data_IF_443989139885
#
_entry.id   IF_443989139885
#
_cell.length_a   1.000
_cell.length_b   1.000
_cell.length_c   1.000
_cell.angle_alpha   90.00
_cell.angle_beta   90.00
_cell.angle_gamma   90.00
#
_symmetry.space_group_name_H-M   'P 1'
#
loop_
_entity.id
_entity.type
_entity.pdbx_description
1 polymer ?
#
# COMPACT_ATOMS: atom_id res chain seq x y z
N UNK A 1 -16.49 -46.32 -12.99
CA UNK A 1 -16.97 -46.75 -11.62
C UNK A 1 -15.90 -46.34 -10.61
N UNK A 2 -17.05 -45.28 -9.55
CA UNK A 2 -16.38 -44.62 -8.22
C UNK A 2 -16.79 -45.23 -7.10
N UNK A 3 -15.72 -45.50 -6.38
CA UNK A 3 -15.46 -46.10 -4.83
C UNK A 3 -15.86 -44.73 -3.61
N UNK A 4 -17.11 -44.78 -3.26
CA UNK A 4 -17.17 -43.30 -2.23
C UNK A 4 -16.70 -43.87 -0.75
N UNK A 5 -15.90 -43.58 -0.59
CA UNK A 5 -14.98 -44.12 1.02
C UNK A 5 -15.73 -43.63 2.09
N UNK A 6 -16.36 -44.49 3.05
CA UNK A 6 -16.82 -44.51 4.21
C UNK A 6 -16.51 -43.41 5.17
N UNK A 7 -16.99 -43.03 6.02
CA UNK A 7 -16.62 -42.01 7.49
C UNK A 7 -17.11 -43.37 8.45
N UNK A 8 -16.81 -43.18 9.33
CA UNK A 8 -17.06 -44.33 10.70
C UNK A 8 -17.71 -43.22 11.19
N UNK A 9 -18.55 -43.92 11.94
CA UNK A 9 -19.52 -43.59 13.15
C UNK A 9 -19.17 -43.44 14.62
N UNK A 10 -19.21 -42.36 14.87
CA UNK A 10 -19.14 -41.84 16.58
C UNK A 10 -20.06 -42.73 17.67
N UNK A 11 -19.71 -43.70 18.52
CA UNK A 11 -20.92 -44.42 19.07
C UNK A 11 -21.16 -43.63 20.12
N UNK A 12 -22.06 -43.49 20.92
CA UNK A 12 -23.34 -42.31 22.21
C UNK A 12 -22.83 -43.06 23.55
N UNK A 13 -21.90 -42.17 24.53
CA UNK A 13 -21.83 -42.47 25.10
C UNK A 13 -22.70 -42.08 26.30
N UNK A 14 -24.15 -42.98 26.70
CA UNK A 14 -24.57 -42.54 27.66
C UNK A 14 -24.79 -43.07 29.13
N UNK A 15 -24.08 -42.52 30.04
CA UNK A 15 -24.22 -42.68 31.78
C UNK A 15 -24.34 -42.05 32.22
N UNK A 16 -25.14 -42.26 33.26
CA UNK A 16 -26.35 -41.83 33.96
C UNK A 16 -25.62 -41.67 35.17
N UNK A 17 -25.18 -40.49 35.62
CA UNK A 17 -24.42 -40.87 37.30
C UNK A 17 -25.36 -41.36 38.45
N UNK A 18 -24.70 -42.76 38.78
CA UNK A 18 -25.05 -43.08 40.28
C UNK A 18 -25.27 -42.08 41.47
N UNK A 19 -26.30 -41.82 42.66
CA UNK A 19 -26.78 -41.35 43.34
C UNK A 19 -25.77 -41.48 44.12
N UNK A 20 -24.94 -41.95 44.76
CA UNK A 20 -24.50 -42.81 46.02
C UNK A 20 -23.06 -41.78 46.38
N UNK A 21 -22.60 -40.28 45.77
CA UNK A 21 -21.26 -40.11 46.32
C UNK A 21 -21.58 -38.50 46.75
N UNK A 22 -23.05 -38.22 47.08
CA UNK A 22 -22.95 -37.27 47.74
C UNK A 22 -22.95 -37.21 49.46
N UNK A 23 -22.13 -38.33 50.22
CA UNK A 23 -22.34 -38.29 51.29
C UNK A 23 -20.46 -38.21 52.05
N UNK A 24 -19.85 -37.48 51.81
CA UNK A 24 -18.86 -37.30 52.10
C UNK A 24 -17.95 -36.13 51.80
N UNK A 25 -18.45 -34.55 51.88
CA UNK A 25 -17.68 -33.78 51.62
C UNK A 25 -17.96 -33.58 53.00
N UNK A 26 -16.48 -32.22 53.82
CA UNK A 26 -16.50 -31.89 54.91
C UNK A 26 -16.90 -30.31 54.14
N UNK A 27 -18.24 -29.48 55.57
CA UNK A 27 -17.70 -28.61 55.16
C UNK A 27 -17.23 -27.65 54.59
N UNK A 28 -17.42 -27.28 53.60
CA UNK A 28 -16.31 -25.84 53.08
C UNK A 28 -16.06 -24.97 53.67
N UNK A 29 -15.01 -24.28 54.24
CA UNK A 29 -15.00 -23.16 54.93
C UNK A 29 -14.90 -21.87 54.45
N UNK A 30 -16.30 -21.37 54.58
CA UNK A 30 -16.64 -19.57 54.21
C UNK A 30 -15.25 -18.95 54.49
N UNK A 31 -14.47 -18.72 52.75
CA UNK A 31 -13.24 -17.89 52.94
C UNK A 31 -13.63 -16.53 53.32
N UNK A 32 -13.00 -15.56 54.23
CA UNK A 32 -13.77 -14.22 54.20
C UNK A 32 -13.80 -13.55 52.74
N UNK A 33 -14.54 -12.82 52.55
CA UNK A 33 -14.69 -12.25 50.78
C UNK A 33 -13.33 -11.45 51.01
N UNK A 34 -12.56 -11.36 49.35
CA UNK A 34 -12.05 -10.91 49.49
C UNK A 34 -12.32 -9.49 49.08
N UNK A 35 -11.16 -8.93 50.33
CA UNK A 35 -11.36 -7.26 50.75
C UNK A 35 -10.92 -6.34 48.89
N UNK A 36 -11.78 -5.96 48.99
CA UNK A 36 -12.35 -5.07 47.77
C UNK A 36 -11.15 -4.37 47.28
N UNK A 37 -11.06 -5.08 46.01
CA UNK A 37 -9.47 -4.64 44.89
C UNK A 37 -9.17 -3.20 44.66
N UNK A 38 -8.68 -2.12 44.77
CA UNK A 38 -8.33 -1.00 44.98
C UNK A 38 -9.28 -0.41 43.70
N UNK A 39 -10.10 0.74 43.70
CA UNK A 39 -10.97 1.53 42.71
C UNK A 39 -9.93 1.13 41.52
N UNK A 40 -10.42 0.92 40.63
CA UNK A 40 -10.31 0.84 39.05
C UNK A 40 -9.95 2.29 38.77
N UNK A 41 -8.99 2.53 38.74
CA UNK A 41 -9.06 4.47 37.98
C UNK A 41 -9.68 4.09 37.31
N UNK A 42 -10.91 5.12 37.15
CA UNK A 42 -11.55 5.48 35.92
C UNK A 42 -10.71 5.01 34.97
N UNK A 43 -11.56 4.13 33.91
CA UNK A 43 -10.49 3.46 32.94
C UNK A 43 -10.52 4.68 31.83
N UNK A 44 -9.61 5.30 31.76
CA UNK A 44 -8.96 6.01 30.42
C UNK A 44 -9.05 5.47 29.43
N UNK A 45 -11.23 6.37 28.70
CA UNK A 45 -10.58 6.18 27.24
C UNK A 45 -9.82 6.29 26.48
N UNK A 46 -9.78 5.20 26.04
CA UNK A 46 -8.76 4.90 24.92
C UNK A 46 -8.69 5.86 23.53
N UNK A 47 -8.42 6.86 23.57
CA UNK A 47 -8.15 8.04 22.35
C UNK A 47 -7.20 7.22 20.89
N UNK A 48 -7.86 6.96 19.62
CA UNK A 48 -7.35 6.52 18.62
C UNK A 48 -7.47 7.32 17.42
N UNK A 49 -6.77 7.21 16.54
CA UNK A 49 -7.10 7.93 14.98
C UNK A 49 -6.94 7.12 14.36
N UNK A 50 -7.52 6.98 13.28
CA UNK A 50 -7.09 6.33 11.50
C UNK A 50 -7.38 7.48 10.51
N UNK A 51 -6.29 6.95 9.80
CA UNK A 51 -6.04 7.68 8.61
C UNK A 51 -6.07 7.20 7.62
N UNK A 52 -6.73 8.22 6.45
CA UNK A 52 -7.16 7.50 5.16
C UNK A 52 -6.01 7.87 4.00
N UNK A 53 -5.36 6.63 3.55
CA UNK A 53 -3.87 7.27 2.92
C UNK A 53 -4.09 8.20 1.51
N UNK A 54 -5.14 7.32 0.99
CA UNK A 54 -5.49 7.71 0.04
C UNK A 54 -6.18 9.03 -0.05
N UNK A 55 -7.33 9.33 0.75
CA UNK A 55 -7.88 10.69 1.01
C UNK A 55 -6.67 11.91 1.31
N UNK A 56 -5.78 11.24 2.08
CA UNK A 56 -4.80 12.44 2.50
C UNK A 56 -3.54 12.73 1.24
N UNK A 57 -3.19 11.44 0.57
CA UNK A 57 -2.36 11.53 -0.78
C UNK A 57 -3.35 12.44 -2.24
N UNK A 58 -4.65 12.41 -1.59
CA UNK A 58 -5.27 13.34 -3.05
C UNK A 58 -5.51 14.79 -2.41
N UNK A 59 -5.44 14.77 -1.12
CA UNK A 59 -5.79 16.65 -0.81
C UNK A 59 -4.63 17.18 -0.24
N UNK A 60 -3.95 16.43 0.37
CA UNK A 60 -2.61 17.42 0.47
C UNK A 60 -1.74 17.99 -0.55
N UNK A 61 -1.34 19.20 -0.55
CA UNK A 61 -0.54 19.73 -1.40
C UNK A 61 0.54 18.71 -2.22
N UNK A 62 2.02 18.42 -1.15
CA UNK A 62 2.64 17.35 -1.32
C UNK A 62 2.21 16.49 -2.67
N UNK A 63 1.02 15.49 -2.10
CA UNK A 63 0.05 14.56 -3.06
C UNK A 63 -0.10 14.97 -4.37
N UNK A 64 -0.65 15.95 -4.57
CA UNK A 64 -1.48 16.89 -6.07
C UNK A 64 0.13 17.14 -6.64
N UNK A 65 1.36 17.89 -6.15
CA UNK A 65 2.43 17.86 -6.78
C UNK A 65 2.99 16.49 -7.10
N UNK A 66 2.99 15.69 -6.60
CA UNK A 66 3.72 14.34 -6.65
C UNK A 66 2.87 13.58 -8.12
N UNK A 67 1.51 13.69 -8.07
CA UNK A 67 0.77 13.18 -8.99
C UNK A 67 0.80 13.82 -10.10
N UNK A 68 1.16 15.80 -10.24
CA UNK A 68 1.21 16.23 -11.22
C UNK A 68 2.61 15.73 -12.02
N UNK A 69 3.60 15.74 -10.93
CA UNK A 69 5.18 15.29 -11.79
C UNK A 69 5.46 14.14 -12.54
N UNK A 70 4.23 12.88 -11.77
CA UNK A 70 4.60 11.75 -12.37
C UNK A 70 3.68 11.60 -13.73
N UNK A 71 2.61 12.66 -13.82
CA UNK A 71 1.84 12.51 -14.94
C UNK A 71 2.41 13.69 -15.89
N UNK A 72 3.20 14.80 -15.70
CA UNK A 72 3.89 15.49 -16.36
C UNK A 72 5.40 14.46 -17.31
N UNK A 73 5.88 14.04 -16.78
CA UNK A 73 7.38 12.70 -17.28
C UNK A 73 6.88 11.96 -17.50
N UNK A 74 5.55 11.50 -17.28
CA UNK A 74 5.05 10.25 -18.29
C UNK A 74 4.48 10.98 -19.98
N UNK A 75 4.00 11.66 -19.56
CA UNK A 75 3.44 12.68 -21.14
C UNK A 75 4.93 12.81 -21.77
N UNK A 76 5.76 13.50 -21.33
CA UNK A 76 6.87 13.81 -21.86
C UNK A 76 7.49 12.42 -22.59
N UNK A 77 7.67 11.33 -21.28
CA UNK A 77 8.51 10.31 -22.42
C UNK A 77 7.35 9.91 -23.18
N UNK A 78 6.28 9.56 -22.78
CA UNK A 78 5.21 8.92 -24.27
C UNK A 78 5.77 9.79 -25.54
N UNK A 79 5.51 11.09 -25.09
CA UNK A 79 5.77 11.76 -26.64
C UNK A 79 6.66 11.69 -27.33
N UNK A 80 8.55 11.70 -26.44
CA UNK A 80 9.68 10.93 -26.68
C UNK A 80 9.55 10.10 -27.84
N UNK A 81 9.06 8.92 -27.17
CA UNK A 81 8.91 7.33 -27.30
C UNK A 81 8.55 7.47 -28.93
N UNK A 82 6.93 8.33 -28.88
CA UNK A 82 5.85 8.15 -30.36
C UNK A 82 7.19 8.93 -31.26
N UNK A 83 7.81 9.73 -31.34
CA UNK A 83 8.25 10.98 -31.78
C UNK A 83 9.78 9.69 -32.48
N UNK A 84 10.37 9.33 -31.44
CA UNK A 84 11.68 8.51 -31.89
C UNK A 84 10.90 7.37 -32.73
N UNK A 85 9.87 6.66 -32.69
CA UNK A 85 8.88 5.56 -33.42
C UNK A 85 8.79 6.04 -34.51
N UNK A 86 8.20 7.45 -34.69
CA UNK A 86 8.05 7.89 -36.19
C UNK A 86 9.10 8.11 -36.68
N UNK A 87 10.16 8.42 -36.13
CA UNK A 87 11.41 8.55 -36.99
C UNK A 87 11.96 7.28 -37.40
N UNK A 88 12.14 5.94 -36.68
CA UNK A 88 12.43 4.81 -37.13
C UNK A 88 11.79 4.20 -38.28
N UNK A 89 10.45 4.57 -37.84
CA UNK A 89 9.36 4.06 -39.13
C UNK A 89 9.48 4.89 -40.84
N UNK A 90 9.81 5.91 -40.62
CA UNK A 90 10.49 6.59 -41.80
C UNK A 90 11.72 6.51 -42.40
N UNK A 91 13.09 6.51 -41.57
CA UNK A 91 13.66 6.02 -41.71
C UNK A 91 13.69 4.28 -42.14
N UNK A 92 13.11 3.18 -41.77
CA UNK A 92 12.77 2.10 -42.52
C UNK A 92 12.50 2.23 -44.10
N UNK A 93 11.26 3.36 -44.34
CA UNK A 93 10.34 3.25 -45.35
C UNK A 93 11.46 3.94 -46.62
N UNK A 94 12.36 5.15 -46.14
CA UNK A 94 13.57 5.51 -46.58
C UNK A 94 14.66 4.61 -47.23
N UNK A 95 15.19 3.21 -46.39
CA UNK A 95 15.70 2.13 -46.41
C UNK A 95 15.39 1.36 -47.26
N UNK A 96 14.22 1.13 -46.95
CA UNK A 96 13.41 0.21 -48.25
C UNK A 96 13.48 0.80 -49.47
N UNK A 97 12.69 2.11 -49.89
CA UNK A 97 12.68 3.16 -51.29
C UNK A 97 14.19 2.63 -51.85
N UNK A 98 15.67 3.01 -50.87
CA UNK A 98 16.97 2.78 -51.37
C UNK A 98 17.62 1.64 -52.16
N UNK A 99 16.98 0.42 -51.09
CA UNK A 99 17.57 -0.83 -51.15
C UNK A 99 18.10 -1.43 -52.76
N UNK A 100 16.89 -1.05 -53.85
CA UNK A 100 17.32 -1.41 -55.26
C UNK A 100 18.96 -0.59 -55.94
N UNK A 101 19.31 0.17 -55.10
CA UNK A 101 19.98 1.41 -55.72
C UNK A 101 21.48 1.14 -54.85
N UNK A 102 21.52 0.20 -53.75
CA UNK A 102 22.28 -0.17 -52.90
C UNK A 102 23.48 -1.44 -54.04
N UNK A 103 24.55 -1.51 -53.35
CA UNK A 103 25.33 -2.90 -53.69
C UNK A 103 24.88 -3.85 -52.29
N UNK A 104 25.46 -5.03 -52.83
CA UNK A 104 25.42 -6.37 -51.32
C UNK A 104 25.63 -5.92 -50.48
N UNK A 105 26.75 -5.24 -50.38
CA UNK A 105 27.94 -4.72 -49.44
C UNK A 105 27.00 -3.78 -48.80
N UNK A 106 26.63 -2.20 -49.36
CA UNK A 106 26.10 -1.59 -49.20
C UNK A 106 24.78 -1.52 -48.31
N UNK A 107 24.20 -2.63 -48.39
CA UNK A 107 22.68 -3.20 -48.46
C UNK A 107 23.19 -3.38 -46.82
N UNK A 108 24.19 -4.18 -46.63
CA UNK A 108 24.38 -4.99 -45.30
C UNK A 108 24.83 -3.91 -44.24
N UNK A 109 25.79 -3.24 -44.34
CA UNK A 109 26.34 -1.95 -43.77
C UNK A 109 24.71 -0.72 -43.16
N UNK A 110 24.02 -0.52 -44.64
CA UNK A 110 22.80 0.00 -43.77
C UNK A 110 21.86 -0.78 -42.94
N UNK A 111 21.32 -2.10 -42.93
CA UNK A 111 20.87 -3.15 -42.37
C UNK A 111 21.50 -2.82 -40.84
N UNK A 112 23.10 -3.10 -40.97
CA UNK A 112 23.33 -3.30 -39.53
C UNK A 112 23.23 -1.57 -39.00
N UNK A 113 23.39 -0.35 -39.20
CA UNK A 113 23.00 0.55 -39.06
C UNK A 113 21.73 1.23 -38.40
N UNK A 114 20.68 0.81 -39.52
CA UNK A 114 19.19 0.56 -38.84
C UNK A 114 18.85 -0.30 -38.00
N UNK A 115 19.52 -1.46 -37.50
CA UNK A 115 19.36 -2.20 -36.36
C UNK A 115 19.85 -1.84 -35.18
N UNK A 116 20.94 -1.13 -35.16
CA UNK A 116 21.71 -0.48 -33.87
C UNK A 116 20.39 0.47 -33.24
N UNK A 117 19.86 1.69 -34.45
CA UNK A 117 19.18 2.47 -33.96
C UNK A 117 17.85 2.21 -33.66
N UNK A 118 17.29 0.38 -33.74
CA UNK A 118 15.99 -0.27 -33.20
C UNK A 118 16.66 -0.02 -31.98
N UNK A 119 17.49 -1.08 -31.71
CA UNK A 119 18.70 -1.43 -30.50
C UNK A 119 18.27 -0.55 -29.39
N UNK A 120 19.00 0.90 -30.13
CA UNK A 120 18.54 2.50 -29.40
C UNK A 120 17.64 2.75 -28.97
N UNK A 121 16.43 2.38 -29.75
CA UNK A 121 15.03 2.83 -29.21
C UNK A 121 14.84 1.91 -28.17
N UNK A 122 14.74 0.64 -28.34
CA UNK A 122 14.46 0.29 -27.37
C UNK A 122 15.28 0.06 -25.95
N UNK A 123 16.23 0.45 -25.70
CA UNK A 123 17.07 0.80 -24.81
C UNK A 123 16.63 1.80 -24.24
N UNK A 124 16.12 2.79 -25.46
CA UNK A 124 15.77 4.32 -24.72
C UNK A 124 13.92 3.88 -23.83
N UNK A 125 13.16 2.89 -24.81
CA UNK A 125 12.16 2.82 -23.84
C UNK A 125 12.01 1.94 -22.54
N UNK A 126 13.04 1.04 -22.90
CA UNK A 126 13.42 0.20 -21.54
C UNK A 126 13.60 1.47 -20.14
N UNK A 127 14.80 2.34 -20.32
CA UNK A 127 15.26 3.35 -19.46
C UNK A 127 13.72 4.26 -19.26
N UNK A 128 13.51 4.31 -20.39
CA UNK A 128 12.08 5.77 -19.79
C UNK A 128 11.11 5.01 -19.12
N UNK A 129 10.99 3.72 -18.85
CA UNK A 129 9.79 2.73 -18.11
C UNK A 129 10.34 2.89 -16.68
N UNK A 130 11.88 2.29 -16.84
CA UNK A 130 12.46 2.28 -15.45
C UNK A 130 12.64 3.63 -14.89
N UNK A 131 12.59 4.92 -15.04
CA UNK A 131 12.92 6.45 -14.85
C UNK A 131 11.76 6.75 -14.36
N UNK A 132 10.68 6.83 -15.00
CA UNK A 132 9.11 6.66 -14.06
C UNK A 132 8.72 5.81 -13.21
N UNK A 133 9.24 4.19 -13.16
CA UNK A 133 9.21 3.39 -11.95
C UNK A 133 9.87 4.25 -10.58
N UNK A 134 11.37 4.65 -10.84
CA UNK A 134 11.71 5.41 -9.67
C UNK A 134 11.45 6.67 -9.37
N UNK A 135 10.68 7.30 -10.35
CA UNK A 135 10.34 8.79 -9.67
C UNK A 135 8.54 8.36 -9.11
N UNK A 136 8.20 7.50 -9.38
CA UNK A 136 6.91 7.41 -8.86
C UNK A 136 7.00 6.28 -7.30
N UNK A 137 8.47 5.98 -6.98
CA UNK A 137 9.04 5.17 -5.93
C UNK A 137 9.38 6.40 -4.81
N UNK A 138 10.14 7.51 -5.11
CA UNK A 138 10.66 8.35 -4.70
C UNK A 138 9.46 9.21 -4.03
N UNK A 139 9.30 9.61 -5.12
CA UNK A 139 7.61 10.49 -4.29
C UNK A 139 6.89 9.79 -3.75
N UNK A 140 6.46 8.25 -3.85
CA UNK A 140 5.79 7.41 -2.87
C UNK A 140 6.29 7.70 -0.98
N UNK A 141 7.56 7.39 -1.09
CA UNK A 141 8.55 7.17 -0.63
C UNK A 141 8.05 8.98 0.65
N UNK A 142 8.71 9.77 0.02
CA UNK A 142 9.01 11.16 0.53
C UNK A 142 7.03 11.49 0.83
N UNK A 143 6.21 11.11 0.03
CA UNK A 143 4.87 11.47 0.52
C UNK A 143 4.80 10.37 1.47
N UNK A 144 4.77 9.28 2.18
CA UNK A 144 4.87 8.13 3.21
C UNK A 144 5.30 9.01 4.46
N UNK A 145 6.71 9.27 4.46
CA UNK A 145 8.15 9.86 5.55
C UNK A 145 7.06 11.39 6.16
N UNK A 146 6.48 11.91 4.85
CA UNK A 146 5.74 13.16 5.71
C UNK A 146 4.45 12.44 5.87
N UNK A 147 3.97 12.06 5.60
CA UNK A 147 1.99 11.62 6.43
C UNK A 147 2.44 11.10 7.98
N UNK A 148 3.38 10.11 7.95
CA UNK A 148 4.17 9.50 9.08
C UNK A 148 4.92 10.85 10.34
N UNK A 149 5.20 11.50 10.06
CA UNK A 149 5.76 12.52 10.44
C UNK A 149 4.51 13.41 11.45
N UNK A 150 3.57 14.16 10.20
CA UNK A 150 2.60 14.81 10.41
C UNK A 150 1.48 14.07 11.56
N UNK A 151 1.14 12.63 11.22
CA UNK A 151 0.83 11.69 12.36
C UNK A 151 0.91 11.59 13.60
N UNK A 152 2.61 11.43 13.78
CA UNK A 152 3.53 11.40 14.75
C UNK A 152 2.61 12.81 15.71
N UNK A 153 3.09 13.95 15.04
CA UNK A 153 2.57 15.34 15.88
C UNK A 153 1.26 15.28 15.91
N UNK A 154 0.46 15.04 15.20
CA UNK A 154 -0.83 14.96 15.19
C UNK A 154 -1.94 14.51 16.62
N UNK A 155 -1.03 13.10 16.59
CA UNK A 155 -1.12 11.99 17.93
C UNK A 155 -0.81 12.93 18.61
N UNK A 156 0.01 13.11 19.02
CA UNK A 156 0.81 14.09 20.32
C UNK A 156 0.32 15.01 20.15
N UNK A 157 -0.23 15.78 19.78
CA UNK A 157 -0.74 17.67 19.92
C UNK A 157 -1.97 17.24 20.38
N UNK A 158 -3.13 15.94 20.08
CA UNK A 158 -4.47 15.34 20.59
C UNK A 158 -4.72 14.15 21.65
N UNK A 159 -3.49 13.81 22.01
CA UNK A 159 -3.27 12.95 22.91
C UNK A 159 -3.88 11.68 22.30
N UNK A 160 -3.72 11.20 21.65
CA UNK A 160 -3.95 9.83 20.90
C UNK A 160 -3.14 9.15 21.05
N UNK A 161 -3.58 7.73 21.67
CA UNK A 161 -2.92 6.36 22.37
C UNK A 161 -2.03 6.35 20.83
N UNK A 162 -2.82 6.12 20.15
CA UNK A 162 -2.48 5.60 18.63
C UNK A 162 -2.89 6.64 17.48
N UNK A 163 -2.22 6.22 15.97
CA UNK A 163 -2.83 6.75 14.51
C UNK A 163 -2.42 5.00 13.48
N UNK A 164 -3.59 4.77 13.64
CA UNK A 164 -3.50 3.43 12.36
C UNK A 164 -3.97 4.03 10.94
N UNK A 165 -3.29 2.78 9.87
CA UNK A 165 -3.72 3.35 8.96
C UNK A 165 -5.56 2.83 8.39
N UNK A 166 -6.29 4.09 8.10
CA UNK A 166 -7.48 3.06 8.53
C UNK A 166 -8.33 1.33 7.02
N UNK A 167 -7.78 1.07 6.23
CA UNK A 167 -7.78 0.19 5.66
C UNK A 167 -7.34 -1.00 6.39
N UNK A 168 -6.04 -1.07 7.56
CA UNK A 168 -5.65 -1.64 8.14
C UNK A 168 -6.39 -2.20 9.36
N UNK A 169 -7.53 -1.05 9.77
CA UNK A 169 -8.58 -1.39 10.93
C UNK A 169 -9.53 -2.69 10.93
N UNK A 170 -9.29 -3.71 11.11
CA UNK A 170 -10.07 -5.02 10.94
C UNK A 170 -11.66 -4.61 11.41
N UNK A 171 -11.10 -4.51 13.27
CA UNK A 171 -12.35 -4.34 14.40
C UNK A 171 -11.82 -3.01 14.95
N UNK A 172 -13.07 -2.31 15.33
CA UNK A 172 -13.00 -1.48 16.86
C UNK A 172 -14.02 -1.81 17.34
N UNK A 173 -13.64 -2.30 18.83
CA UNK A 173 -15.07 -2.16 19.81
C UNK A 173 -15.54 -0.41 20.11
N UNK A 174 -16.97 -0.95 20.46
CA UNK A 174 -17.84 0.32 20.38
C UNK A 174 -17.55 1.13 21.47
N UNK A 175 -16.64 0.86 22.58
CA UNK A 175 -15.99 1.79 23.85
C UNK A 175 -14.50 2.52 23.30
N UNK A 176 -14.44 2.11 22.29
CA UNK A 176 -13.20 2.78 22.00
C UNK A 176 -13.20 4.48 20.78
N UNK A 177 -13.07 5.44 21.57
CA UNK A 177 -12.93 6.36 21.02
C UNK A 177 -12.18 6.36 19.75
N UNK A 178 -12.90 6.57 18.41
CA UNK A 178 -11.82 6.33 17.57
C UNK A 178 -12.53 7.81 16.08
N UNK A 179 -11.60 8.31 16.11
CA UNK A 179 -11.75 9.30 14.97
C UNK A 179 -10.58 9.62 13.75
N UNK A 180 -11.46 9.69 12.67
CA UNK A 180 -10.82 9.98 11.75
C UNK A 180 -9.96 11.24 11.36
N UNK A 181 -8.64 11.26 11.12
CA UNK A 181 -7.48 12.18 11.44
C UNK A 181 -7.14 13.20 10.17
N UNK A 182 -7.76 12.02 9.25
CA UNK A 182 -7.01 12.18 7.76
C UNK A 182 -7.07 14.14 7.11
N UNK A 183 -7.44 14.68 7.51
CA UNK A 183 -7.95 16.10 7.47
C UNK A 183 -6.55 16.89 8.52
N UNK A 184 -6.38 16.95 9.65
CA UNK A 184 -5.73 17.28 10.06
C UNK A 184 -4.32 16.68 10.16
N UNK A 185 -3.51 15.53 9.48
CA UNK A 185 -2.90 15.59 9.07
C UNK A 185 -2.48 16.46 8.10
N UNK A 186 -3.54 16.41 6.63
CA UNK A 186 -2.95 17.29 5.60
C UNK A 186 -2.66 18.00 6.07
N UNK A 187 -3.54 19.41 6.77
CA UNK A 187 -3.49 20.38 7.62
C UNK A 187 -2.26 20.99 8.04
N UNK A 188 -1.53 19.50 8.54
CA UNK A 188 -0.13 19.85 9.59
C UNK A 188 0.70 19.69 8.11
N UNK A 189 1.01 18.92 7.33
CA UNK A 189 1.40 19.00 5.67
C UNK A 189 1.66 19.47 5.04
N UNK A 190 0.54 20.23 4.50
CA UNK A 190 0.59 21.91 3.91
C UNK A 190 1.02 22.77 4.71
N UNK A 191 0.87 23.13 6.05
CA UNK A 191 1.52 23.97 7.18
C UNK A 191 3.31 24.00 6.28
N UNK A 192 3.46 22.67 6.74
CA UNK A 192 5.66 22.65 6.92
C UNK A 192 5.68 22.84 5.27
N UNK A 193 5.06 22.50 4.39
CA UNK A 193 5.03 22.26 2.92
C UNK A 193 5.43 24.30 2.42
N UNK A 194 4.49 25.57 3.19
CA UNK A 194 4.26 26.31 3.12
C UNK A 194 5.56 27.19 3.51
N UNK A 195 5.81 26.63 4.70
CA UNK A 195 7.16 27.35 5.39
C UNK A 195 8.48 26.81 4.90
N UNK A 196 8.48 25.89 4.21
CA UNK A 196 9.68 25.50 3.29
C UNK A 196 10.06 26.60 1.76
N UNK A 197 8.93 27.39 1.32
CA UNK A 197 9.37 28.14 0.83
C UNK A 197 9.45 29.70 1.05
#
# INVERSE_FOLDING_TARGET
SLAMADAPAVPPVAGKPSPSLLKSMPPLAVNPAPKQAPAHKAAQVVRIGHADMARISSESELGKSSHAQVKQRQKKLEGQIIARRKQLDRQKKNLEAKMPEYTPQQREAKAREFQKRVEAFQKFAMSAEKELQHLQERLSKALYESIEKAAVEYGRANSLALVVVKRDLLYLASGVDAQDVSAGIVKLMDEKTAKKK
#
